data_IF_796253774288
#
_entry.id   IF_796253774288
#
_cell.length_a   1.000
_cell.length_b   1.000
_cell.length_c   1.000
_cell.angle_alpha   90.00
_cell.angle_beta   90.00
_cell.angle_gamma   90.00
#
_symmetry.space_group_name_H-M   'P 1'
#
loop_
_entity.id
_entity.type
_entity.pdbx_description
1 polymer ?
#
# COMPACT_ATOMS: atom_id res chain seq x y z
N UNK A 1 2.49 -27.58 -20.76
CA UNK A 1 2.92 -26.23 -21.22
C UNK A 1 2.10 -25.04 -19.86
N UNK A 2 1.80 -25.24 -19.01
CA UNK A 2 1.23 -24.41 -18.29
C UNK A 2 2.65 -24.32 -17.17
N UNK A 3 2.64 -25.20 -16.16
CA UNK A 3 3.75 -25.47 -15.34
C UNK A 3 5.02 -25.30 -16.10
N UNK A 4 5.58 -25.33 -16.93
CA UNK A 4 6.29 -25.15 -17.83
C UNK A 4 6.60 -24.05 -17.90
N UNK A 5 5.69 -23.17 -18.80
CA UNK A 5 5.73 -21.47 -18.62
C UNK A 5 5.75 -20.91 -17.10
N UNK A 6 4.97 -21.57 -16.07
CA UNK A 6 5.37 -20.93 -14.63
C UNK A 6 6.96 -21.00 -14.29
N UNK A 7 7.56 -22.39 -14.04
CA UNK A 7 9.24 -22.37 -14.05
C UNK A 7 9.73 -21.35 -14.65
N UNK A 8 10.11 -21.37 -15.70
CA UNK A 8 10.51 -20.56 -16.81
C UNK A 8 10.47 -19.27 -16.12
N UNK A 9 9.11 -18.29 -15.65
CA UNK A 9 9.16 -17.08 -14.97
C UNK A 9 10.08 -16.85 -13.78
N UNK A 10 9.46 -17.93 -12.54
CA UNK A 10 9.80 -18.15 -11.45
C UNK A 10 11.45 -18.23 -11.51
N UNK A 11 11.95 -19.07 -12.67
CA UNK A 11 13.23 -19.42 -12.86
C UNK A 11 14.29 -17.73 -13.45
N UNK A 12 13.38 -17.31 -14.23
CA UNK A 12 13.95 -15.63 -14.72
C UNK A 12 13.73 -14.77 -13.22
N UNK A 13 12.88 -14.70 -12.68
CA UNK A 13 12.34 -13.94 -11.81
C UNK A 13 13.64 -13.89 -10.92
N UNK A 14 13.88 -15.32 -10.36
CA UNK A 14 15.05 -15.11 -8.97
C UNK A 14 16.36 -15.25 -9.45
N UNK A 15 16.79 -15.24 -10.77
CA UNK A 15 18.34 -15.24 -11.37
C UNK A 15 18.21 -13.90 -11.15
N UNK A 16 17.84 -12.61 -11.27
CA UNK A 16 18.09 -11.52 -11.52
C UNK A 16 16.86 -10.70 -10.62
N UNK A 17 17.37 -10.32 -9.41
CA UNK A 17 16.41 -9.32 -8.52
C UNK A 17 16.32 -7.94 -9.12
N UNK A 18 14.93 -7.94 -8.82
CA UNK A 18 15.33 -5.85 -8.83
C UNK A 18 15.89 -5.26 -8.19
N UNK A 19 17.13 -4.59 -8.47
CA UNK A 19 18.16 -3.81 -8.21
C UNK A 19 16.97 -3.07 -6.48
N UNK A 20 18.13 -2.43 -5.62
CA UNK A 20 17.41 -1.83 -4.32
C UNK A 20 17.51 -0.79 -4.79
N UNK A 21 15.35 -0.32 -4.22
CA UNK A 21 14.91 1.05 -4.43
C UNK A 21 16.14 2.17 -4.19
N UNK A 22 16.28 2.99 -5.33
CA UNK A 22 16.99 4.10 -5.33
C UNK A 22 15.95 5.39 -5.08
N UNK A 23 14.99 4.92 -4.82
CA UNK A 23 13.50 6.31 -5.08
C UNK A 23 13.30 6.58 -3.65
N UNK A 24 12.66 7.72 -3.61
CA UNK A 24 11.60 8.57 -2.47
C UNK A 24 11.21 7.17 -1.16
N UNK A 25 12.03 7.15 -0.26
CA UNK A 25 10.84 6.74 0.86
C UNK A 25 9.44 6.56 0.66
N UNK A 26 9.09 5.63 0.77
CA UNK A 26 7.70 4.88 0.72
C UNK A 26 6.31 5.17 2.17
N UNK A 27 5.61 6.36 1.76
CA UNK A 27 4.98 6.50 2.77
C UNK A 27 3.37 6.11 2.97
N UNK A 28 2.44 5.10 3.62
CA UNK A 28 0.93 4.81 3.03
C UNK A 28 0.19 5.88 3.64
N UNK A 29 -0.74 5.78 2.98
CA UNK A 29 -2.31 6.44 3.52
C UNK A 29 -2.91 6.07 3.20
N UNK A 30 -4.32 5.95 4.48
CA UNK A 30 -5.54 5.23 3.87
C UNK A 30 -6.61 6.38 3.54
N UNK A 31 -7.07 5.99 2.64
CA UNK A 31 -7.92 6.99 1.79
C UNK A 31 -9.57 6.26 1.79
N UNK A 32 -10.54 7.33 1.84
CA UNK A 32 -12.20 6.86 0.97
C UNK A 32 -12.78 7.66 -0.02
N UNK A 33 -13.47 7.22 -0.65
CA UNK A 33 -13.94 8.53 -1.18
C UNK A 33 -14.51 10.08 -0.42
N UNK A 34 -14.86 9.62 0.81
CA UNK A 34 -15.55 11.13 1.02
C UNK A 34 -14.25 11.64 1.65
N UNK A 35 -12.57 10.82 1.42
CA UNK A 35 -11.73 11.91 2.00
C UNK A 35 -10.61 11.72 1.29
N UNK A 36 -10.84 11.90 -0.01
CA UNK A 36 -10.28 11.91 -1.27
C UNK A 36 -9.76 13.13 -1.38
N UNK A 37 -10.24 14.69 -1.14
CA UNK A 37 -9.18 15.40 -1.25
C UNK A 37 -8.19 16.14 -0.26
N UNK A 38 -8.53 15.45 0.83
CA UNK A 38 -7.44 15.63 2.16
C UNK A 38 -6.32 14.47 1.69
N UNK A 39 -6.70 13.72 1.43
CA UNK A 39 -5.66 12.48 0.85
C UNK A 39 -4.58 12.70 -0.38
N UNK A 40 -5.58 13.49 -1.42
CA UNK A 40 -4.80 13.93 -2.73
C UNK A 40 -3.80 15.65 -2.20
N UNK A 41 -4.67 16.12 -1.31
CA UNK A 41 -3.74 17.27 -0.90
C UNK A 41 -2.06 16.74 0.05
N UNK A 42 -2.70 15.92 0.84
CA UNK A 42 -1.19 15.56 1.68
C UNK A 42 -0.18 14.60 0.99
N UNK A 43 -0.51 13.83 -0.20
CA UNK A 43 0.06 13.30 -1.03
C UNK A 43 0.80 14.13 -2.41
N UNK A 44 0.20 15.27 -2.57
CA UNK A 44 1.00 16.29 -3.29
C UNK A 44 1.85 16.95 -2.54
N UNK A 45 1.71 17.65 -1.63
CA UNK A 45 2.80 18.29 -0.54
C UNK A 45 3.60 17.36 -0.43
N UNK A 46 3.79 16.36 0.14
CA UNK A 46 4.60 14.78 0.08
C UNK A 46 5.81 14.61 -1.33
N UNK A 47 4.68 15.04 -2.22
CA UNK A 47 5.23 14.14 -3.35
C UNK A 47 7.16 14.38 -3.67
N UNK A 48 7.39 15.53 -3.39
CA UNK A 48 8.97 15.88 -3.28
C UNK A 48 10.08 14.89 -3.13
N UNK A 49 9.36 14.72 -1.33
CA UNK A 49 10.10 13.71 -0.34
C UNK A 49 9.75 12.15 -0.36
N UNK A 50 8.61 12.13 -0.75
CA UNK A 50 8.04 10.72 -0.35
C UNK A 50 7.25 10.08 -1.78
N UNK A 51 7.31 9.22 -1.74
CA UNK A 51 6.43 8.20 -2.50
C UNK A 51 5.23 7.56 -1.61
N UNK A 52 3.99 7.96 -2.49
CA UNK A 52 2.80 7.88 -1.49
C UNK A 52 2.34 6.68 -2.02
N UNK A 53 1.88 5.66 -1.22
CA UNK A 53 1.11 5.09 -1.47
C UNK A 53 -0.36 4.67 -0.34
N UNK A 54 -1.31 5.04 -1.77
CA UNK A 54 -2.81 5.10 -1.33
C UNK A 54 -3.39 3.89 -1.31
N UNK A 55 -4.07 3.76 -0.01
CA UNK A 55 -4.83 2.34 0.73
C UNK A 55 -6.26 2.54 0.57
N UNK A 56 -6.98 2.05 -0.27
CA UNK A 56 -8.47 2.11 -0.05
C UNK A 56 -9.21 1.37 1.52
N UNK A 57 -9.81 2.40 2.24
CA UNK A 57 -10.40 1.66 3.48
C UNK A 57 -11.69 0.78 3.32
N UNK A 58 -11.19 -0.08 2.51
CA UNK A 58 -12.53 -1.51 2.33
C UNK A 58 -11.85 -2.79 2.83
N UNK A 59 -11.66 -2.32 4.61
CA UNK A 59 -10.87 -3.94 5.49
C UNK A 59 -9.63 -4.51 4.61
N UNK A 60 -9.54 -4.63 3.83
CA UNK A 60 -8.67 -5.16 2.81
C UNK A 60 -7.16 -3.79 2.64
N UNK A 61 -7.76 -2.80 2.65
CA UNK A 61 -6.80 -1.84 2.41
C UNK A 61 -5.79 -1.64 3.83
N UNK A 62 -6.71 -1.47 4.54
CA UNK A 62 -5.21 -1.36 6.28
C UNK A 62 -4.75 -2.60 5.95
N UNK A 63 -5.32 -3.75 6.00
CA UNK A 63 -4.37 -5.03 6.20
C UNK A 63 -3.10 -4.98 4.93
N UNK A 64 -3.37 -4.13 4.06
CA UNK A 64 -2.80 -4.38 2.98
C UNK A 64 -1.19 -3.78 3.33
N UNK A 65 -1.79 -2.47 4.16
CA UNK A 65 -0.78 -1.39 4.25
C UNK A 65 -0.01 -1.31 5.57
N UNK A 66 -0.78 -2.63 6.72
CA UNK A 66 0.07 -2.79 7.46
C UNK A 66 1.10 -3.77 7.22
N UNK A 67 0.53 -5.02 6.56
CA UNK A 67 1.52 -6.29 6.01
C UNK A 67 2.66 -5.12 5.50
N UNK A 68 2.79 -4.21 5.10
CA UNK A 68 4.00 -3.63 3.96
C UNK A 68 4.84 -2.39 5.45
N UNK A 69 4.04 -2.27 5.57
CA UNK A 69 4.73 -1.81 7.38
C UNK A 69 5.50 -2.50 7.83
N UNK A 70 4.67 -3.93 8.49
CA UNK A 70 5.85 -4.63 9.15
C UNK A 70 6.76 -5.53 8.25
N UNK A 71 6.97 -5.70 7.18
CA UNK A 71 7.81 -6.02 5.65
C UNK A 71 8.89 -4.89 5.62
N UNK A 72 8.62 -4.04 6.27
CA UNK A 72 9.27 -2.74 6.59
C UNK A 72 9.97 -2.01 5.03
N UNK A 73 8.82 -2.15 4.44
CA UNK A 73 8.38 -1.94 3.21
C UNK A 73 7.99 -0.20 3.22
N UNK A 74 7.06 0.07 4.41
CA UNK A 74 6.86 1.50 4.52
C UNK A 74 7.84 2.12 5.78
N UNK A 75 8.48 3.74 4.99
CA UNK A 75 9.17 4.44 6.26
C UNK A 75 8.54 4.89 7.41
N UNK A 76 6.48 4.90 7.08
CA UNK A 76 5.51 5.65 7.51
C UNK A 76 4.38 5.40 7.22
N UNK A 77 3.57 5.58 7.64
CA UNK A 77 2.14 5.74 7.83
C UNK A 77 1.68 7.36 8.22
N UNK A 78 0.50 7.52 7.22
CA UNK A 78 -0.82 8.78 7.49
C UNK A 78 -2.22 8.40 7.67
N UNK A 79 -2.40 7.39 9.02
CA UNK A 79 -4.07 6.99 9.01
C UNK A 79 -5.20 7.75 8.81
N UNK A 80 -5.20 8.51 7.75
CA UNK A 80 -6.45 9.43 7.66
C UNK A 80 -7.83 9.16 7.74
N UNK A 81 -7.82 7.95 7.77
CA UNK A 81 -8.98 7.32 6.89
C UNK A 81 -9.52 6.00 7.66
N UNK A 82 -9.37 6.16 9.02
CA UNK A 82 -9.96 4.94 10.66
C UNK A 82 -11.32 4.00 10.04
N UNK A 83 -12.03 4.25 9.13
CA UNK A 83 -13.37 4.30 8.81
C UNK A 83 -13.58 2.39 9.25
N UNK A 84 -12.27 2.02 8.96
CA UNK A 84 -12.49 0.24 8.75
C UNK A 84 -12.75 -0.11 10.19
N UNK A 85 -12.33 1.26 11.32
CA UNK A 85 -12.52 0.84 12.95
C UNK A 85 -14.17 1.05 13.15
N UNK A 86 -14.94 1.47 12.61
CA UNK A 86 -16.67 1.51 12.54
C UNK A 86 -16.97 0.59 12.08
N UNK A 87 -16.42 -0.21 11.06
CA UNK A 87 -17.06 -1.70 10.39
C UNK A 87 -16.85 -2.69 11.45
N UNK A 88 -15.56 -2.69 12.04
CA UNK A 88 -15.17 -3.99 13.14
C UNK A 88 -15.92 -3.71 14.27
N UNK A 89 -16.51 -2.35 14.95
CA UNK A 89 -16.85 -2.34 15.75
C UNK A 89 -18.99 -2.28 15.83
N UNK A 90 -19.04 -1.90 14.71
CA UNK A 90 -20.78 -2.36 14.59
C UNK A 90 -20.94 -2.86 13.83
N UNK A 91 -20.42 -3.88 13.10
CA UNK A 91 -20.82 -5.27 12.09
C UNK A 91 -21.01 -4.46 10.62
N UNK A 92 -20.14 -3.83 10.03
CA UNK A 92 -19.90 -3.08 8.91
C UNK A 92 -19.41 -4.09 7.68
N UNK A 93 -19.49 -4.14 6.41
CA UNK A 93 -19.05 -5.07 5.81
C UNK A 93 -18.34 -4.42 5.21
N UNK A 94 -16.93 -3.72 4.89
CA UNK A 94 -16.01 -3.42 4.61
C UNK A 94 -14.75 -4.61 5.10
#
# INVERSE_FOLDING_TARGET
VVLHNAAQAIAAMSAKPAPPPDGKPSIGLTMFGVTTPCVTSIAEQLRSSYDCMVFHATGTGGRTMEKLADSGLLFGVIDITTTEVCDLLFGGVL
#
